data_IF_127868515972
#
_entry.id   IF_127868515972
#
_cell.length_a   1.000
_cell.length_b   1.000
_cell.length_c   1.000
_cell.angle_alpha   90.00
_cell.angle_beta   90.00
_cell.angle_gamma   90.00
#
_symmetry.space_group_name_H-M   'P 1'
#
loop_
_entity.id
_entity.type
_entity.pdbx_description
1 polymer ?
#
# COMPACT_ATOMS: atom_id res chain seq x y z
N UNK A 1 45.17 -12.41 -1.77
CA UNK A 1 44.84 -11.13 -1.98
C UNK A 1 43.23 -10.99 -1.81
N UNK A 2 42.84 -9.80 -0.90
CA UNK A 2 41.37 -9.74 -0.39
C UNK A 2 40.78 -8.38 -1.36
N UNK A 3 39.79 -9.38 -1.99
CA UNK A 3 39.03 -7.81 -2.60
C UNK A 3 37.84 -7.20 -1.57
N UNK A 4 38.39 -6.26 -1.15
CA UNK A 4 37.60 -4.96 -0.86
C UNK A 4 36.82 -4.79 -1.41
N UNK A 5 35.44 -5.57 -1.40
CA UNK A 5 34.20 -4.83 -2.07
C UNK A 5 33.84 -3.36 -1.49
N UNK A 6 33.84 -2.51 -2.36
CA UNK A 6 33.40 -1.15 -2.33
C UNK A 6 31.71 -0.83 -2.51
N UNK A 7 30.99 -1.66 -1.78
CA UNK A 7 29.82 -1.77 -1.78
C UNK A 7 28.99 -0.97 -0.77
N UNK A 8 29.66 -0.01 -0.05
CA UNK A 8 28.84 0.40 1.27
C UNK A 8 29.64 2.39 0.99
N UNK A 9 29.08 2.55 -0.06
CA UNK A 9 28.23 4.08 -0.50
C UNK A 9 27.24 4.49 -0.21
N UNK A 10 26.85 4.97 0.73
CA UNK A 10 25.74 5.00 1.28
C UNK A 10 24.80 6.16 0.02
N UNK A 11 24.10 5.21 -0.58
CA UNK A 11 23.67 6.14 -1.65
C UNK A 11 21.98 6.27 -1.33
N UNK A 12 22.01 7.91 -0.82
CA UNK A 12 20.75 8.20 -0.85
C UNK A 12 19.71 7.41 -2.05
N UNK A 13 18.84 6.98 -1.54
CA UNK A 13 17.31 6.65 -2.47
C UNK A 13 16.77 7.37 -3.10
N UNK A 14 16.67 7.47 -4.15
CA UNK A 14 15.70 8.37 -4.58
C UNK A 14 14.34 7.57 -4.58
N UNK A 15 13.57 9.22 -4.83
CA UNK A 15 12.08 8.90 -4.34
C UNK A 15 11.66 7.72 -5.07
N UNK A 16 11.55 7.40 -6.21
CA UNK A 16 11.67 6.52 -7.50
C UNK A 16 11.75 5.22 -6.93
N UNK A 17 12.88 4.93 -6.44
CA UNK A 17 13.34 3.30 -5.59
C UNK A 17 12.66 3.52 -4.82
N UNK A 18 12.10 4.30 -3.20
CA UNK A 18 11.74 3.87 -2.96
C UNK A 18 10.17 3.84 -2.62
N UNK A 19 9.63 4.04 -3.98
CA UNK A 19 8.14 3.98 -4.43
C UNK A 19 8.12 2.79 -5.21
N UNK A 20 9.32 2.03 -5.53
CA UNK A 20 9.35 0.72 -6.43
C UNK A 20 9.74 0.01 -5.59
N UNK A 21 10.49 -0.41 -3.95
CA UNK A 21 10.31 -1.29 -2.98
C UNK A 21 8.95 -1.16 -2.57
N UNK A 22 8.30 0.09 -2.18
CA UNK A 22 6.85 0.11 -1.57
C UNK A 22 5.96 -0.62 -2.09
N UNK A 23 5.74 -0.56 -3.53
CA UNK A 23 4.17 -0.84 -4.46
C UNK A 23 4.60 -2.40 -4.09
N UNK A 24 5.77 -3.25 -4.08
CA UNK A 24 5.62 -4.52 -3.96
C UNK A 24 4.97 -4.90 -2.35
N UNK A 25 5.73 -4.00 -1.21
CA UNK A 25 4.92 -4.48 0.16
C UNK A 25 3.37 -3.76 0.23
N UNK A 26 3.23 -3.06 -0.52
CA UNK A 26 1.64 -2.32 -0.72
C UNK A 26 0.80 -3.85 -0.99
N UNK A 27 1.01 -4.52 -2.50
CA UNK A 27 0.53 -5.30 -3.45
C UNK A 27 0.42 -6.37 -2.05
N UNK A 28 1.47 -7.16 -0.99
CA UNK A 28 1.46 -7.58 -0.12
C UNK A 28 0.63 -7.10 0.76
N UNK A 29 0.53 -6.69 1.29
CA UNK A 29 -0.95 -5.46 2.48
C UNK A 29 -1.82 -5.75 1.61
N UNK A 30 -2.10 -5.33 0.75
CA UNK A 30 -3.17 -5.60 -0.23
C UNK A 30 -4.03 -7.25 -0.33
N UNK A 31 -3.82 -7.98 -0.69
CA UNK A 31 -3.47 -9.44 -0.70
C UNK A 31 -3.60 -10.16 0.60
N UNK A 32 -3.19 -9.80 1.83
CA UNK A 32 -3.30 -10.22 3.25
C UNK A 32 -5.10 -9.45 3.53
N UNK A 33 -5.09 -8.52 3.47
CA UNK A 33 -6.24 -7.27 3.97
C UNK A 33 -6.70 -8.84 3.14
N UNK A 34 -7.69 -8.88 1.87
CA UNK A 34 -8.30 -9.82 1.02
C UNK A 34 -8.30 -11.08 1.94
N UNK A 35 -7.09 -11.78 2.34
CA UNK A 35 -7.25 -12.84 2.25
C UNK A 35 -8.11 -13.16 4.29
N UNK A 36 -7.46 -12.11 4.83
CA UNK A 36 -7.99 -11.55 6.06
C UNK A 36 -9.43 -11.49 6.10
N UNK A 37 -10.17 -10.46 5.41
CA UNK A 37 -11.75 -10.68 5.20
C UNK A 37 -11.85 -11.43 4.78
N UNK A 38 -11.95 -12.73 3.83
CA UNK A 38 -12.56 -13.90 3.46
C UNK A 38 -12.28 -15.01 4.86
N UNK A 39 -11.49 -15.09 5.66
CA UNK A 39 -11.13 -15.48 6.45
C UNK A 39 -12.39 -15.03 7.69
N UNK A 40 -12.38 -13.98 8.14
CA UNK A 40 -13.74 -13.17 8.67
C UNK A 40 -15.04 -13.51 8.32
N UNK A 41 -15.10 -14.93 6.88
CA UNK A 41 -16.44 -15.18 6.67
C UNK A 41 -17.20 -14.25 5.61
N UNK A 42 -15.98 -13.14 5.08
CA UNK A 42 -16.82 -12.73 3.85
C UNK A 42 -16.68 -13.19 2.32
N UNK A 43 -17.36 -13.41 1.79
CA UNK A 43 -17.62 -13.82 0.64
C UNK A 43 -17.13 -12.52 -0.44
N UNK A 44 -15.97 -13.04 -1.08
CA UNK A 44 -15.58 -12.47 -2.30
C UNK A 44 -14.89 -13.46 -3.14
N UNK A 45 -16.17 -13.11 -4.44
CA UNK A 45 -15.69 -13.88 -5.61
C UNK A 45 -14.54 -13.94 -6.03
N UNK A 46 -13.44 -14.53 -6.51
CA UNK A 46 -12.90 -14.68 -7.45
C UNK A 46 -13.12 -14.35 -9.17
N UNK A 47 -11.83 -13.66 -9.75
CA UNK A 47 -12.00 -12.54 -10.82
C UNK A 47 -12.61 -11.09 -10.77
N UNK A 48 -13.64 -10.41 -10.88
CA UNK A 48 -13.75 -9.24 -10.95
C UNK A 48 -13.99 -8.29 -9.30
N UNK A 49 -14.25 -9.12 -8.76
CA UNK A 49 -15.35 -8.57 -7.25
C UNK A 49 -13.77 -9.27 -6.04
N UNK A 50 -12.69 -9.92 -6.51
CA UNK A 50 -11.31 -9.65 -6.14
C UNK A 50 -10.56 -8.78 -6.53
N UNK A 51 -10.57 -8.35 -7.78
CA UNK A 51 -9.75 -7.18 -8.27
C UNK A 51 -10.62 -5.97 -7.94
N UNK A 52 -11.57 -5.64 -7.87
CA UNK A 52 -12.32 -4.42 -7.46
C UNK A 52 -12.11 -4.51 -5.98
N UNK A 53 -12.17 -5.03 -4.99
CA UNK A 53 -11.74 -5.19 -3.87
C UNK A 53 -10.42 -4.77 -3.69
N UNK A 54 -9.69 -5.40 -4.19
CA UNK A 54 -8.21 -5.25 -4.46
C UNK A 54 -7.75 -3.61 -4.84
N UNK A 55 -8.55 -3.32 -5.69
CA UNK A 55 -8.29 -1.83 -6.48
C UNK A 55 -8.24 -0.63 -5.46
N UNK A 56 -9.43 -0.62 -4.57
CA UNK A 56 -9.74 0.19 -3.77
C UNK A 56 -9.21 -0.06 -2.30
N UNK A 57 -8.89 -1.34 -1.74
CA UNK A 57 -7.77 -1.21 -1.08
C UNK A 57 -6.18 -0.66 -1.24
N UNK A 58 -5.84 -1.03 -2.57
CA UNK A 58 -4.31 -0.29 -3.19
C UNK A 58 -4.67 1.08 -3.11
N UNK A 59 -5.79 1.51 -3.57
CA UNK A 59 -6.10 3.23 -3.66
C UNK A 59 -5.68 3.45 -2.24
N UNK A 60 -6.48 2.92 -1.18
CA UNK A 60 -6.45 3.77 0.13
C UNK A 60 -4.76 3.84 0.52
N UNK A 61 -4.18 2.78 0.19
CA UNK A 61 -2.80 2.34 0.32
C UNK A 61 -1.72 3.36 0.20
N UNK A 62 -1.83 3.63 -1.15
CA UNK A 62 -1.44 5.06 -2.04
C UNK A 62 -1.39 6.19 -1.36
N UNK A 63 -3.15 6.48 -1.04
CA UNK A 63 -3.45 7.81 -0.26
C UNK A 63 -2.68 7.59 1.08
N UNK A 64 -2.77 6.70 2.01
CA UNK A 64 -2.04 6.81 3.23
C UNK A 64 -0.59 7.29 3.19
N UNK A 65 0.38 6.10 1.88
CA UNK A 65 1.57 6.50 1.51
C UNK A 65 1.78 7.85 1.13
N UNK A 66 1.15 8.75 0.14
CA UNK A 66 1.11 9.74 0.28
C UNK A 66 1.35 10.50 1.36
N UNK A 67 0.19 10.89 2.77
CA UNK A 67 0.19 11.33 3.28
C UNK A 67 1.60 11.31 4.23
N UNK A 68 2.30 10.57 4.51
CA UNK A 68 3.05 10.21 4.91
C UNK A 68 4.42 10.64 4.26
N UNK A 69 4.68 10.70 3.11
CA UNK A 69 5.34 11.36 2.17
C UNK A 69 5.13 13.21 2.27
N UNK A 70 4.36 13.37 2.56
CA UNK A 70 3.88 14.88 2.66
C UNK A 70 5.00 15.32 3.85
N UNK A 71 4.84 14.31 5.18
CA UNK A 71 5.91 14.99 6.47
C UNK A 71 7.30 14.98 5.85
N UNK A 72 7.67 14.21 5.21
CA UNK A 72 8.86 14.11 4.84
C UNK A 72 9.73 14.24 3.64
N UNK A 73 9.26 14.49 2.80
CA UNK A 73 9.36 15.14 1.30
C UNK A 73 9.40 16.06 1.13
N UNK A 74 10.41 17.03 -0.02
CA UNK A 74 9.89 18.29 -0.69
C UNK A 74 8.37 18.14 -1.38
N UNK A 75 8.08 19.20 -2.11
CA UNK A 75 7.16 18.71 -2.78
C UNK A 75 6.87 17.87 -3.97
N UNK A 76 8.55 18.58 -4.57
CA UNK A 76 9.01 17.58 -6.16
C UNK A 76 9.04 16.57 -5.78
N UNK A 77 9.88 15.93 -4.75
CA UNK A 77 10.10 14.35 -4.46
C UNK A 77 8.98 13.48 -3.81
N UNK A 78 7.74 14.22 -3.82
CA UNK A 78 6.53 13.78 -3.30
C UNK A 78 6.09 13.66 -4.29
N UNK A 79 5.92 14.52 -5.03
CA UNK A 79 5.51 14.41 -6.59
C UNK A 79 5.61 13.17 -7.41
N UNK A 80 6.93 13.21 -7.31
CA UNK A 80 7.84 12.16 -8.11
C UNK A 80 8.03 10.89 -7.22
N UNK A 81 7.79 10.55 -5.85
CA UNK A 81 7.59 9.61 -5.35
C UNK A 81 6.03 8.93 -5.48
N UNK A 82 4.81 9.69 -5.61
CA UNK A 82 3.56 9.44 -5.58
C UNK A 82 3.13 8.94 -6.99
N UNK A 83 3.72 9.60 -7.98
CA UNK A 83 3.48 9.04 -9.42
C UNK A 83 4.39 7.76 -9.65
N UNK A 84 5.22 7.90 -9.42
CA UNK A 84 5.97 6.52 -9.29
C UNK A 84 5.70 5.41 -8.88
N UNK A 85 4.75 5.52 -7.76
CA UNK A 85 4.39 4.46 -6.55
C UNK A 85 2.70 4.27 -7.09
N UNK A 86 1.91 4.91 -7.86
CA UNK A 86 0.82 4.96 -8.32
C UNK A 86 1.07 4.12 -9.73
N UNK A 87 2.07 4.14 -10.57
CA UNK A 87 2.37 4.00 -11.68
C UNK A 87 2.54 2.32 -11.37
N UNK A 88 3.62 2.32 -10.86
CA UNK A 88 3.99 0.69 -10.61
C UNK A 88 2.72 -0.12 -9.59
N UNK A 89 2.13 0.11 -8.72
CA UNK A 89 1.07 -0.33 -8.22
C UNK A 89 0.01 -0.72 -9.54
N UNK A 90 -0.57 0.04 -10.27
CA UNK A 90 -1.55 -0.06 -11.32
C UNK A 90 -0.45 -1.31 -12.02
N UNK A 91 0.42 -0.93 -12.28
CA UNK A 91 1.25 -1.79 -13.71
C UNK A 91 0.65 -3.22 -12.82
N UNK A 92 1.22 -3.70 -11.62
CA UNK A 92 1.22 -4.78 -11.07
C UNK A 92 0.00 -5.51 -10.98
N UNK A 93 -1.18 -4.40 -10.85
CA UNK A 93 -2.91 -4.74 -10.76
C UNK A 93 -3.32 -5.01 -12.23
N UNK A 94 -2.56 -4.14 -13.29
CA UNK A 94 -3.38 -4.71 -14.71
C UNK A 94 -2.40 -6.07 -14.93
N UNK A 95 -1.32 -6.31 -15.02
CA UNK A 95 -0.61 -7.56 -15.42
C UNK A 95 -1.48 -8.88 -14.77
N UNK A 96 -1.88 -8.89 -13.46
CA UNK A 96 -2.38 -10.11 -13.35
C UNK A 96 -3.93 -9.90 -12.93
N UNK A 97 -4.63 -8.77 -13.38
CA UNK A 97 -5.77 -8.52 -14.10
C UNK A 97 -6.29 -8.99 -15.57
N UNK A 98 -5.22 -8.55 -16.20
CA UNK A 98 -5.31 -9.11 -17.83
C UNK A 98 -5.05 -10.57 -17.96
N UNK A 99 -3.97 -11.09 -17.11
CA UNK A 99 -3.75 -12.34 -17.17
C UNK A 99 -5.04 -13.50 -16.25
N UNK A 100 -5.95 -12.97 -15.59
CA UNK A 100 -7.24 -13.41 -14.98
C UNK A 100 -8.73 -13.41 -15.50
N UNK A 101 -8.69 -12.27 -16.05
CA UNK A 101 -9.52 -11.78 -16.20
C UNK A 101 -10.06 -11.53 -17.71
N UNK A 102 -9.04 -11.52 -18.59
CA UNK A 102 -8.61 -10.96 -19.81
C UNK A 102 -8.58 -9.15 -19.98
N UNK A 103 -8.74 -8.75 -20.57
CA UNK A 103 -8.55 -7.26 -21.46
C UNK A 103 -7.20 -7.29 -21.90
N UNK A 104 -6.89 -6.03 -22.00
CA UNK A 104 -5.37 -5.48 -21.92
C UNK A 104 -4.98 -5.08 -20.96
N UNK A 105 -3.06 -4.70 -20.93
CA UNK A 105 -2.78 -4.56 -19.49
C UNK A 105 -2.84 -2.73 -19.75
N UNK A 106 -2.76 -2.28 -20.72
CA UNK A 106 -3.32 -0.49 -20.74
C UNK A 106 -4.69 -0.44 -20.32
N UNK A 107 -5.87 -1.22 -20.81
CA UNK A 107 -6.89 -0.86 -19.87
C UNK A 107 -7.40 -0.70 -18.89
N UNK A 108 -6.62 -2.25 -18.05
CA UNK A 108 -6.66 -2.38 -17.06
C UNK A 108 -5.95 -1.12 -15.95
N UNK A 109 -4.75 -0.94 -16.70
CA UNK A 109 -3.98 0.48 -16.31
C UNK A 109 -4.33 1.61 -15.72
N UNK A 110 -4.69 2.02 -17.38
CA UNK A 110 -5.83 3.12 -17.29
C UNK A 110 -7.43 3.00 -16.72
N UNK A 111 -8.02 2.09 -15.97
CA UNK A 111 -8.78 1.92 -15.04
C UNK A 111 -8.77 2.16 -13.91
N UNK A 112 -7.72 1.66 -13.23
CA UNK A 112 -6.69 2.03 -11.96
C UNK A 112 -6.23 3.27 -11.81
N UNK A 113 -5.93 4.03 -12.76
CA UNK A 113 -5.61 5.26 -12.96
C UNK A 113 -6.42 6.37 -12.60
N UNK A 114 -7.54 5.86 -13.18
CA UNK A 114 -8.69 7.15 -13.08
C UNK A 114 -9.64 6.70 -12.15
N UNK A 115 -9.39 5.36 -11.55
CA UNK A 115 -9.98 5.03 -9.84
C UNK A 115 -9.64 6.27 -9.20
N UNK A 116 -7.74 5.55 -9.23
CA UNK A 116 -6.96 6.61 -8.03
C UNK A 116 -7.30 8.13 -8.23
N UNK A 117 -7.18 8.54 -9.04
CA UNK A 117 -7.39 9.83 -9.59
C UNK A 117 -8.76 10.33 -8.99
N UNK A 118 -10.00 9.92 -9.13
CA UNK A 118 -11.37 10.01 -8.58
C UNK A 118 -10.90 9.82 -7.20
N UNK A 119 -10.72 8.87 -6.59
CA UNK A 119 -11.03 8.36 -5.34
C UNK A 119 -9.64 9.62 -4.35
N UNK A 120 -8.61 9.79 -5.11
CA UNK A 120 -7.86 10.94 -4.47
C UNK A 120 -8.30 12.23 -4.22
N UNK A 121 -9.26 12.82 -5.09
CA UNK A 121 -9.99 13.94 -4.91
C UNK A 121 -10.74 13.94 -3.52
N UNK A 122 -11.14 12.56 -3.08
CA UNK A 122 -12.47 12.52 -2.66
C UNK A 122 -12.10 12.34 -1.21
N UNK A 123 -10.34 11.55 -1.22
CA UNK A 123 -9.60 11.19 -0.15
C UNK A 123 -9.03 13.00 0.72
N UNK A 124 -9.10 13.55 -0.48
CA UNK A 124 -8.10 15.18 0.07
C UNK A 124 -9.07 15.68 1.21
N UNK A 125 -10.56 15.66 1.19
CA UNK A 125 -11.71 16.08 1.92
C UNK A 125 -10.91 16.13 3.72
N UNK A 126 -10.00 15.00 3.80
CA UNK A 126 -10.43 14.15 5.01
C UNK A 126 -8.70 14.12 4.94
N UNK A 127 -9.06 14.69 7.06
CA UNK A 127 -7.66 14.41 7.53
C UNK A 127 -6.85 13.76 7.62
N UNK A 128 -5.51 13.67 8.21
CA UNK A 128 -4.25 12.49 8.13
C UNK A 128 -3.26 13.27 9.35
N UNK A 129 -3.84 13.19 10.59
CA UNK A 129 -3.29 13.69 11.86
C UNK A 129 -1.55 12.72 12.08
N UNK A 130 -1.23 13.72 13.22
CA UNK A 130 0.13 12.89 13.34
C UNK A 130 0.37 11.49 13.81
N UNK A 131 -0.72 10.53 14.32
CA UNK A 131 -1.47 9.87 14.85
C UNK A 131 -1.76 8.85 13.57
N UNK A 132 -2.07 9.09 12.54
CA UNK A 132 -2.61 8.24 11.09
C UNK A 132 -3.66 8.62 10.96
N UNK A 133 -4.55 7.95 9.69
CA UNK A 133 -5.58 8.67 9.33
C UNK A 133 -7.24 8.55 10.58
N UNK A 134 -7.48 9.89 10.41
CA UNK A 134 -8.58 10.44 11.47
C UNK A 134 -10.09 9.12 10.55
N UNK A 135 -10.83 9.49 11.80
CA UNK A 135 -12.01 8.60 11.64
C UNK A 135 -12.60 8.60 10.26
N UNK A 136 -12.82 9.88 9.84
CA UNK A 136 -13.32 9.90 8.07
C UNK A 136 -13.19 9.40 6.69
N UNK A 137 -11.33 9.23 7.10
CA UNK A 137 -10.27 8.93 6.06
C UNK A 137 -10.53 7.29 6.20
N UNK A 138 -10.84 6.43 7.09
CA UNK A 138 -11.12 4.85 6.98
C UNK A 138 -12.51 4.66 7.21
N UNK A 139 -13.08 5.76 7.61
CA UNK A 139 -14.84 5.26 6.88
C UNK A 139 -14.99 5.25 5.20
N UNK A 140 -13.81 6.24 4.81
CA UNK A 140 -14.33 6.06 3.40
C UNK A 140 -13.95 5.02 2.74
N UNK A 141 -13.19 4.42 3.09
CA UNK A 141 -12.21 3.27 2.65
C UNK A 141 -13.67 2.00 3.00
N UNK A 142 -14.57 2.00 3.96
CA UNK A 142 -15.19 0.94 4.36
C UNK A 142 -16.17 1.39 3.28
N UNK A 143 -17.04 2.36 3.02
CA UNK A 143 -17.78 2.76 1.85
C UNK A 143 -17.49 2.44 0.73
N UNK A 144 -16.13 3.03 0.51
CA UNK A 144 -15.55 2.28 -0.87
C UNK A 144 -15.74 0.76 -1.34
N UNK A 145 -15.38 0.05 0.18
CA UNK A 145 -15.57 -1.49 -0.18
C UNK A 145 -17.15 -1.62 0.31
N UNK A 146 -17.86 -1.18 0.76
CA UNK A 146 -19.30 -1.72 0.64
C UNK A 146 -19.47 -1.78 -0.97
N UNK A 147 -19.41 -1.06 -2.07
CA UNK A 147 -19.91 -0.96 -2.92
C UNK A 147 -19.16 -1.81 -4.05
N UNK A 148 -18.07 -2.43 -3.72
CA UNK A 148 -17.72 -3.89 -4.16
C UNK A 148 -18.22 -5.32 -3.59
N UNK A 149 -18.97 -4.75 -2.50
CA UNK A 149 -19.26 -6.31 -1.56
C UNK A 149 -20.70 -6.61 -2.29
N UNK A 150 -20.91 -8.44 -1.89
CA UNK A 150 -22.52 -8.64 -1.74
C UNK A 150 -23.11 -7.87 -1.18
N UNK A 151 -24.33 -7.80 -1.10
CA UNK A 151 -25.40 -7.45 -0.10
C UNK A 151 -25.40 -8.13 0.94
N UNK A 152 -25.26 -8.85 1.50
CA UNK A 152 -25.06 -9.69 2.59
C UNK A 152 -24.08 -8.99 3.23
N UNK A 153 -22.97 -8.86 2.78
CA UNK A 153 -22.21 -8.30 3.48
C UNK A 153 -21.45 -6.56 3.34
N UNK A 154 -22.41 -6.16 2.76
CA UNK A 154 -22.57 -4.56 3.05
C UNK A 154 -21.80 -3.75 4.37
N UNK A 155 -23.18 -4.39 5.06
CA UNK A 155 -23.34 -3.99 6.48
C UNK A 155 -21.97 -3.87 7.14
N UNK A 156 -21.15 -5.38 7.23
CA UNK A 156 -20.26 -5.79 8.15
C UNK A 156 -18.76 -5.25 7.61
N UNK A 157 -19.13 -5.25 6.24
CA UNK A 157 -17.67 -5.02 5.55
C UNK A 157 -16.88 -3.75 5.89
N UNK A 158 -17.83 -2.23 6.24
CA UNK A 158 -17.45 -1.48 6.55
C UNK A 158 -16.71 -1.26 8.51
N UNK A 159 -17.26 -2.04 9.31
CA UNK A 159 -16.96 -2.38 10.15
C UNK A 159 -15.33 -3.35 10.31
N UNK A 160 -15.57 -4.32 9.92
CA UNK A 160 -13.90 -4.69 9.34
C UNK A 160 -12.74 -4.03 8.89
N UNK A 161 -13.66 -3.12 7.83
CA UNK A 161 -12.33 -2.33 7.18
C UNK A 161 -11.62 -1.46 8.38
N UNK A 162 -12.70 -0.85 8.91
CA UNK A 162 -12.42 0.55 9.96
C UNK A 162 -11.33 -0.23 11.31
N UNK A 163 -12.24 -1.26 11.97
CA UNK A 163 -11.71 -1.96 13.38
C UNK A 163 -10.35 -2.73 13.07
N UNK A 164 -10.22 -3.03 11.84
CA UNK A 164 -9.61 -4.33 11.66
C UNK A 164 -8.22 -3.81 9.98
N UNK A 165 -9.01 -3.91 9.05
CA UNK A 165 -7.78 -4.07 8.30
C UNK A 165 -7.21 -2.73 7.80
N UNK A 166 -7.87 -1.53 8.22
CA UNK A 166 -6.96 -0.53 7.58
C UNK A 166 -5.97 0.03 9.15
N UNK A 167 -6.59 -0.50 10.50
CA UNK A 167 -5.23 0.09 11.25
C UNK A 167 -4.06 -1.01 11.12
N UNK A 168 -4.20 -1.91 10.98
CA UNK A 168 -3.38 -2.94 10.72
C UNK A 168 -2.30 -2.84 9.59
N UNK A 169 -3.24 -2.13 8.20
CA UNK A 169 -2.31 -1.74 7.25
C UNK A 169 -1.43 -0.73 7.30
N UNK A 170 -2.23 0.39 7.83
CA UNK A 170 -1.57 1.55 8.46
C UNK A 170 -0.28 1.45 9.20
N UNK A 171 -0.42 0.45 10.09
CA UNK A 171 0.59 0.61 11.11
C UNK A 171 1.85 -0.42 9.64
N UNK A 172 1.48 -1.33 9.37
CA UNK A 172 2.17 -1.75 8.47
C UNK A 172 3.02 -1.16 7.22
N UNK A 173 2.41 0.35 7.09
CA UNK A 173 2.82 1.71 6.00
C UNK A 173 4.01 2.26 6.64
N UNK A 174 3.24 2.68 8.20
CA UNK A 174 4.32 3.25 9.09
C UNK A 174 5.42 3.04 9.22
N UNK A 175 5.81 1.71 9.32
CA UNK A 175 6.66 1.14 9.77
C UNK A 175 7.77 0.83 8.56
N UNK A 176 7.11 0.64 7.47
CA UNK A 176 7.92 0.42 6.19
C UNK A 176 8.12 1.36 5.56
N UNK A 177 7.35 2.47 5.05
CA UNK A 177 7.95 3.59 4.93
C UNK A 177 9.22 4.45 6.18
N UNK A 178 9.17 4.37 7.08
CA UNK A 178 9.89 4.85 8.30
C UNK A 178 11.45 4.37 7.90
N UNK A 179 11.42 2.64 7.77
CA UNK A 179 12.12 1.48 7.05
C UNK A 179 13.25 2.20 6.12
N UNK A 180 12.18 2.58 4.88
CA UNK A 180 12.75 3.00 3.80
C UNK A 180 13.31 4.55 3.39
N UNK A 181 12.76 5.32 4.59
CA UNK A 181 13.26 6.80 4.14
C UNK A 181 14.59 7.08 5.09
N UNK A 182 14.55 6.10 6.15
CA UNK A 182 15.35 5.99 6.91
C UNK A 182 17.15 5.50 6.57
N UNK A 183 18.03 6.77 6.24
CA UNK A 183 19.24 6.30 5.35
C UNK A 183 20.37 5.62 5.90
N UNK A 184 20.25 5.77 7.03
CA UNK A 184 21.19 5.19 8.38
C UNK A 184 21.38 3.29 8.21
N UNK A 185 22.74 2.76 7.97
CA UNK A 185 22.72 1.14 7.40
C UNK A 185 22.60 1.34 8.96
N UNK A 186 21.63 0.26 9.09
CA UNK A 186 21.18 -1.06 10.30
C UNK A 186 22.89 -1.25 10.49
N UNK A 187 23.27 -1.03 11.93
CA UNK A 187 24.68 -1.71 12.48
C UNK A 187 24.25 -3.33 12.61
N UNK A 188 25.01 -4.18 12.19
CA UNK A 188 24.59 -5.49 11.90
C UNK A 188 24.40 -6.25 13.59
N UNK A 189 23.52 -6.28 13.97
CA UNK A 189 23.54 -7.56 15.47
C UNK A 189 24.27 -7.91 15.74
N UNK A 190 25.11 -7.45 16.80
CA UNK A 190 26.55 -8.09 17.51
C UNK A 190 25.92 -9.52 17.96
N UNK A 191 26.12 -10.42 16.87
CA UNK A 191 26.14 -12.15 17.79
C UNK A 191 26.68 -12.27 18.81
N UNK A 192 26.11 -11.82 20.13
CA UNK A 192 26.21 -12.68 21.55
C UNK A 192 27.22 -14.04 21.38
N UNK A 193 28.44 -13.98 21.52
CA UNK A 193 28.83 -15.10 21.77
C UNK A 193 28.38 -15.58 23.01
N UNK A 194 28.35 -17.18 22.54
CA UNK A 194 27.76 -18.23 24.16
C UNK A 194 28.58 -18.51 23.96
N UNK A 195 29.35 -17.98 25.32
CA UNK A 195 30.59 -18.82 26.13
C UNK A 195 29.50 -19.96 26.77
N UNK A 196 30.24 -20.87 25.82
CA UNK A 196 29.88 -22.20 26.53
C UNK A 196 31.25 -21.90 27.96
N UNK A 197 30.80 -22.11 28.93
CA UNK A 197 31.59 -22.96 30.08
C UNK A 197 30.81 -24.62 30.04
#
# INVERSE_FOLDING_TARGET
>A
MRIKSHWHKSHQRTPQEIAGALAFVIWRIGDNALKNTRNAKFEIAVGTQYFSFLSEFLVFLIQVADRIAYRQLSAEDRLAFTSALANRVAENLAENQSRLIGNSIEYHKQHFIDKLNQRAGEYAEFDYGSNGPEFAFTRYLGFSMREVMDEKDTTWVIDQMMSIAAPEAVEMMEKTMRDLFETEPRQPRSRKAVSGD
#
